data_IF_396858731094
#
_entry.id   IF_396858731094
#
_cell.length_a   1.000
_cell.length_b   1.000
_cell.length_c   1.000
_cell.angle_alpha   90.00
_cell.angle_beta   90.00
_cell.angle_gamma   90.00
#
_symmetry.space_group_name_H-M   'P 1'
#
loop_
_entity.id
_entity.type
_entity.pdbx_description
1 polymer ?
#
# COMPACT_ATOMS: atom_id res chain seq x y z
N UNK A 1 -13.46 -0.80 -7.91
CA UNK A 1 -13.12 -0.17 -6.42
C UNK A 1 -11.29 0.46 -7.25
N UNK A 2 -10.29 0.97 -6.31
CA UNK A 2 -9.82 1.77 -7.15
C UNK A 2 -8.53 1.62 -5.96
N UNK A 3 -8.56 1.39 -4.67
CA UNK A 3 -8.50 1.78 -3.50
C UNK A 3 -7.06 0.70 -3.12
N UNK A 4 -7.39 -0.36 -3.76
CA UNK A 4 -5.79 -1.66 -3.47
C UNK A 4 -5.39 -1.12 -4.93
N UNK A 5 -4.04 -1.82 -4.03
CA UNK A 5 -2.78 -1.86 -5.05
C UNK A 5 -2.74 -2.85 -5.96
N UNK A 6 -2.13 -3.05 -7.27
CA UNK A 6 -2.33 -4.25 -8.14
C UNK A 6 -1.82 -5.60 -7.10
N UNK A 7 -0.95 -5.65 -6.61
CA UNK A 7 -0.71 -7.10 -5.51
C UNK A 7 -1.71 -7.30 -4.88
N UNK A 8 -2.37 -6.54 -3.94
CA UNK A 8 -3.18 -6.78 -2.98
C UNK A 8 -4.96 -7.26 -3.91
N UNK A 9 -4.88 -6.92 -5.04
CA UNK A 9 -5.94 -7.27 -6.30
C UNK A 9 -4.84 -8.86 -6.26
N UNK A 10 -4.07 -9.13 -7.15
CA UNK A 10 -3.70 -10.31 -6.91
C UNK A 10 -3.79 -11.41 -5.77
N UNK A 11 -3.85 -10.89 -4.72
CA UNK A 11 -3.41 -11.88 -3.67
C UNK A 11 -5.58 -12.11 -3.22
N UNK A 12 -5.82 -11.28 -3.42
CA UNK A 12 -7.19 -11.58 -2.82
C UNK A 12 -8.59 -12.18 -4.01
N UNK A 13 -7.43 -12.30 -5.18
CA UNK A 13 -8.17 -13.29 -6.67
C UNK A 13 -7.11 -14.54 -5.93
N UNK A 14 -5.89 -14.12 -5.83
CA UNK A 14 -5.63 -16.21 -5.41
C UNK A 14 -6.47 -16.66 -4.28
N UNK A 15 -5.94 -16.39 -3.03
CA UNK A 15 -6.84 -16.37 -2.17
C UNK A 15 -8.22 -17.15 -1.98
N UNK A 16 -8.89 -16.54 -2.98
CA UNK A 16 -10.16 -16.54 -3.14
C UNK A 16 -10.51 -17.58 -4.44
N UNK A 17 -10.24 -17.80 -5.01
CA UNK A 17 -9.91 -18.86 -6.27
C UNK A 17 -8.99 -20.34 -6.08
N UNK A 18 -7.95 -20.19 -5.47
CA UNK A 18 -7.12 -20.97 -5.66
C UNK A 18 -6.18 -21.29 -6.80
N UNK A 19 -6.84 -20.65 -7.74
CA UNK A 19 -5.95 -20.53 -9.06
C UNK A 19 -6.21 -19.18 -9.88
N UNK A 20 -5.33 -18.99 -10.56
CA UNK A 20 -4.74 -17.75 -11.51
C UNK A 20 -5.20 -18.13 -12.76
N UNK A 21 -5.54 -17.25 -13.70
CA UNK A 21 -5.39 -17.45 -15.46
C UNK A 21 -3.87 -16.93 -15.83
N UNK A 22 -3.37 -16.94 -16.83
CA UNK A 22 -2.45 -16.12 -17.36
C UNK A 22 -2.44 -14.78 -17.17
N UNK A 23 -1.19 -14.27 -16.60
CA UNK A 23 -0.86 -13.15 -15.63
C UNK A 23 0.29 -12.29 -15.93
N UNK A 24 0.21 -11.63 -16.78
CA UNK A 24 1.50 -10.53 -16.42
C UNK A 24 1.19 -9.51 -16.25
N UNK A 25 2.65 -8.46 -16.17
CA UNK A 25 2.45 -7.34 -14.99
C UNK A 25 1.41 -6.18 -15.80
N UNK A 26 1.28 -6.20 -16.94
CA UNK A 26 0.68 -5.39 -17.97
C UNK A 26 -0.91 -5.39 -17.90
N UNK A 27 -1.36 -6.65 -17.83
CA UNK A 27 -2.99 -7.13 -18.01
C UNK A 27 -3.44 -7.61 -16.02
N UNK A 28 -2.50 -7.48 -15.34
CA UNK A 28 -2.49 -7.98 -14.07
C UNK A 28 -3.80 -7.45 -13.41
N UNK A 29 -3.62 -6.32 -13.59
CA UNK A 29 -4.59 -5.43 -12.92
C UNK A 29 -6.05 -5.95 -13.48
N UNK A 30 -6.30 -5.32 -14.96
CA UNK A 30 -7.81 -5.62 -15.32
C UNK A 30 -8.10 -7.03 -15.27
N UNK A 31 -7.18 -8.04 -15.40
CA UNK A 31 -7.94 -9.59 -15.07
C UNK A 31 -8.56 -9.47 -13.64
N UNK A 32 -7.19 -9.20 -12.50
CA UNK A 32 -7.30 -9.65 -11.30
C UNK A 32 -9.15 -8.74 -10.74
N UNK A 33 -8.98 -7.08 -11.39
CA UNK A 33 -10.34 -6.60 -11.01
C UNK A 33 -11.80 -6.91 -11.55
N UNK A 34 -11.68 -7.97 -12.70
CA UNK A 34 -12.70 -8.36 -13.39
C UNK A 34 -13.11 -9.96 -12.59
N UNK A 35 -12.00 -10.54 -11.69
CA UNK A 35 -12.13 -11.69 -11.02
C UNK A 35 -12.74 -11.00 -9.60
N UNK A 36 -11.90 -10.13 -9.43
CA UNK A 36 -12.76 -9.46 -7.83
C UNK A 36 -14.21 -9.34 -7.98
N UNK A 37 -14.47 -8.61 -9.19
CA UNK A 37 -16.26 -8.33 -9.17
C UNK A 37 -17.10 -9.27 -9.03
N UNK A 38 -16.58 -10.43 -9.39
CA UNK A 38 -17.53 -11.74 -9.73
C UNK A 38 -17.56 -12.44 -7.71
N UNK A 39 -16.78 -12.21 -6.68
CA UNK A 39 -17.10 -12.28 -5.69
C UNK A 39 -17.90 -11.79 -4.97
N UNK A 40 -18.17 -12.66 -4.32
CA UNK A 40 -19.95 -12.24 -3.09
C UNK A 40 -19.35 -11.34 -2.87
N UNK A 41 -19.96 -10.19 -2.25
CA UNK A 41 -19.70 -8.73 -1.17
C UNK A 41 -19.12 -9.38 0.18
N UNK A 42 -19.60 -10.22 0.70
CA UNK A 42 -19.51 -10.40 2.20
C UNK A 42 -17.53 -11.08 2.11
N UNK A 43 -17.47 -12.21 1.07
CA UNK A 43 -16.41 -12.46 1.16
C UNK A 43 -15.43 -11.33 0.90
N UNK A 44 -15.71 -10.94 -0.22
CA UNK A 44 -14.68 -9.53 -0.66
C UNK A 44 -14.30 -8.39 0.47
N UNK A 45 -15.44 -8.29 1.41
CA UNK A 45 -15.55 -7.06 2.36
C UNK A 45 -13.97 -7.53 3.13
N UNK A 46 -14.73 -9.20 3.67
CA UNK A 46 -13.86 -9.71 4.53
C UNK A 46 -12.10 -9.45 4.02
N UNK A 47 -12.28 -10.08 2.99
CA UNK A 47 -10.77 -10.05 2.38
C UNK A 47 -9.72 -8.52 2.30
N UNK A 48 -11.02 -7.80 1.72
CA UNK A 48 -10.58 -6.22 2.08
C UNK A 48 -10.33 -5.79 2.94
N UNK A 49 -11.09 -5.64 3.99
CA UNK A 49 -10.55 -5.28 5.74
C UNK A 49 -9.25 -5.59 5.75
N UNK A 50 -9.08 -7.02 5.42
CA UNK A 50 -7.59 -7.76 6.13
C UNK A 50 -6.45 -7.50 5.19
N UNK A 51 -6.74 -7.25 3.33
CA UNK A 51 -6.17 -6.16 2.83
C UNK A 51 -5.21 -4.56 3.39
N UNK A 52 -6.18 -4.03 3.84
CA UNK A 52 -5.94 -2.80 4.22
C UNK A 52 -5.27 -2.68 5.78
N UNK A 53 -5.85 -3.61 6.64
CA UNK A 53 -5.32 -3.87 8.03
C UNK A 53 -3.34 -4.13 7.68
N UNK A 54 -3.05 -5.25 6.37
CA UNK A 54 -2.24 -5.88 6.46
C UNK A 54 -0.81 -4.23 6.14
N UNK A 55 -1.39 -3.69 5.22
CA UNK A 55 -0.78 -2.37 4.87
C UNK A 55 0.25 -1.65 5.72
N UNK A 56 -0.31 -2.09 7.06
CA UNK A 56 0.65 -1.47 8.42
C UNK A 56 1.15 0.39 7.98
N UNK A 57 0.25 1.18 7.78
CA UNK A 57 0.03 2.56 6.90
C UNK A 57 0.63 3.43 8.59
N UNK A 58 2.16 4.21 8.64
CA UNK A 58 1.97 4.69 9.57
C UNK A 58 2.08 6.40 9.13
N UNK A 59 0.18 6.82 9.86
CA UNK A 59 0.43 7.73 9.99
C UNK A 59 0.62 8.89 11.02
N UNK A 60 1.67 8.85 11.76
CA UNK A 60 2.07 9.79 12.47
C UNK A 60 2.38 10.93 12.52
N UNK A 61 2.57 11.24 11.09
CA UNK A 61 3.23 12.32 10.25
C UNK A 61 2.79 13.60 9.24
N UNK A 62 1.20 13.71 10.12
CA UNK A 62 0.04 14.42 9.59
C UNK A 62 -0.22 15.69 10.09
N UNK A 63 0.85 16.01 10.83
CA UNK A 63 0.87 17.03 12.02
C UNK A 63 1.47 18.51 10.89
N UNK A 64 0.85 19.49 10.94
CA UNK A 64 1.07 20.51 10.49
C UNK A 64 2.67 21.22 10.26
N UNK A 65 3.58 20.58 11.05
CA UNK A 65 5.14 21.36 11.15
C UNK A 65 6.01 20.53 10.11
N UNK A 66 6.61 20.79 8.84
CA UNK A 66 7.29 20.47 7.89
C UNK A 66 6.49 19.30 6.85
N UNK A 67 4.96 20.24 6.50
CA UNK A 67 4.39 19.65 5.55
C UNK A 67 4.88 18.50 4.40
N UNK A 68 6.31 19.81 3.98
CA UNK A 68 6.94 18.60 2.48
C UNK A 68 7.37 17.82 2.94
N UNK A 69 8.41 17.90 3.82
CA UNK A 69 9.15 16.67 4.34
C UNK A 69 8.32 15.78 4.94
N UNK A 70 6.80 15.76 5.76
CA UNK A 70 5.89 14.61 6.71
C UNK A 70 5.68 14.00 4.90
N UNK A 71 5.38 14.84 3.85
CA UNK A 71 4.80 14.12 2.75
C UNK A 71 6.10 13.08 2.23
N UNK A 72 7.26 13.69 2.17
CA UNK A 72 8.21 12.09 2.22
C UNK A 72 7.97 11.10 3.01
N UNK A 73 7.74 11.57 3.97
CA UNK A 73 8.01 10.69 5.27
C UNK A 73 6.64 9.28 5.18
N UNK A 74 5.34 9.74 4.71
CA UNK A 74 4.46 9.30 4.56
C UNK A 74 4.23 8.79 3.42
N UNK A 75 5.24 9.04 2.02
CA UNK A 75 4.88 8.10 0.92
C UNK A 75 5.65 7.07 1.04
N UNK A 76 7.01 7.13 2.00
CA UNK A 76 7.60 6.32 1.78
C UNK A 76 6.72 5.41 2.84
N UNK A 77 5.93 6.14 3.82
CA UNK A 77 5.50 4.65 4.82
C UNK A 77 6.42 4.77 6.17
N UNK A 78 6.81 5.79 6.24
CA UNK A 78 8.06 5.70 7.39
C UNK A 78 7.94 5.36 8.74
N UNK A 79 8.34 4.71 9.51
CA UNK A 79 8.11 5.11 10.72
C UNK A 79 8.81 6.12 11.61
N UNK A 80 8.69 6.39 13.07
CA UNK A 80 8.97 7.63 13.64
C UNK A 80 10.54 7.69 13.79
N UNK A 81 11.23 6.53 13.91
CA UNK A 81 12.26 6.09 14.36
C UNK A 81 13.34 6.26 13.13
N UNK A 82 12.80 5.86 11.39
CA UNK A 82 13.44 5.84 10.44
C UNK A 82 13.19 7.62 10.00
N UNK A 83 12.18 8.37 10.20
CA UNK A 83 12.25 9.44 10.24
C UNK A 83 13.32 10.44 10.98
N UNK A 84 13.76 10.43 11.92
CA UNK A 84 14.47 10.56 12.80
C UNK A 84 15.98 10.58 12.66
N UNK A 85 16.48 9.23 11.91
CA UNK A 85 17.47 9.11 11.36
C UNK A 85 17.54 9.57 10.33
N UNK A 86 16.35 9.44 8.96
CA UNK A 86 17.02 10.76 8.10
C UNK A 86 17.02 12.23 8.30
N UNK A 87 16.32 12.27 9.18
CA UNK A 87 16.72 13.44 9.74
C UNK A 87 17.98 14.06 10.26
N UNK A 88 18.68 13.36 11.18
CA UNK A 88 19.88 13.47 11.54
C UNK A 88 20.94 13.19 10.32
N UNK A 89 20.58 12.30 9.82
CA UNK A 89 21.61 11.80 8.40
C UNK A 89 21.48 13.39 7.13
N UNK A 90 20.81 14.06 7.26
CA UNK A 90 20.27 15.32 6.68
C UNK A 90 21.08 16.50 7.02
N UNK A 91 20.95 16.62 8.66
CA UNK A 91 21.99 17.26 9.21
C UNK A 91 23.20 17.61 9.65
N UNK A 92 23.74 15.92 9.07
CA UNK A 92 25.34 15.69 8.73
C UNK A 92 25.95 16.31 7.30
N UNK A 93 24.71 16.15 6.46
CA UNK A 93 25.36 16.76 5.29
C UNK A 93 25.39 18.24 5.23
N UNK A 94 25.89 18.75 5.70
CA UNK A 94 25.81 20.46 5.46
C UNK A 94 27.04 20.63 3.91
N UNK A 95 26.20 20.69 2.91
CA UNK A 95 27.06 21.34 1.80
C UNK A 95 28.20 22.11 2.54
N UNK A 96 29.44 22.00 2.23
CA UNK A 96 30.24 23.06 2.33
C UNK A 96 30.62 23.37 1.31
#
# INVERSE_FOLDING_TARGET
MNVLHSKEYLNITYDYYDELPEINAFNQFEVCKSLISKIPYEKLNYSFIEAMKNRKVYNSFFNKVNNEFNQVCLSLNLKEEQRKDLINKLKTHKVC
#
